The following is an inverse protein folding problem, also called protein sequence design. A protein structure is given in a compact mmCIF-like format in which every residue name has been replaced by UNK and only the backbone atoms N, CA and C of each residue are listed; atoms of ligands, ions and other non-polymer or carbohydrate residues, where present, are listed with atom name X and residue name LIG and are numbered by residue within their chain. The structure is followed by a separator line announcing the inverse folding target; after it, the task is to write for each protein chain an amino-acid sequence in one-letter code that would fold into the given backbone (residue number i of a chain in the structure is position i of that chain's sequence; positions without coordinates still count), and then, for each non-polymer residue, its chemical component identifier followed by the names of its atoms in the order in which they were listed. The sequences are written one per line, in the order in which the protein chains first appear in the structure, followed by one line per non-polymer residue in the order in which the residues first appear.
data_IF_983933542729
#
_entry.id   IF_983933542729
#
_cell.length_a   1.000
_cell.length_b   1.000
_cell.length_c   1.000
_cell.angle_alpha   90.00
_cell.angle_beta   90.00
_cell.angle_gamma   90.00
#
_symmetry.space_group_name_H-M   'P 1'
#
loop_
_entity.id
_entity.type
_entity.pdbx_description
1 polymer ?
#
# COMPACT_ATOMS: atom_id res chain seq x y z
N UNK A 1 17.25 -18.66 -16.27
CA UNK A 1 16.25 -16.78 -16.50
C UNK A 1 15.20 -17.26 -17.40
N UNK A 2 13.84 -16.90 -16.72
CA UNK A 2 12.80 -16.80 -17.05
C UNK A 2 12.54 -15.93 -17.61
N UNK A 3 12.38 -15.65 -18.90
CA UNK A 3 12.43 -14.61 -19.51
C UNK A 3 11.13 -13.58 -19.93
N UNK A 4 10.71 -12.59 -20.17
CA UNK A 4 9.96 -11.60 -20.33
C UNK A 4 8.39 -12.29 -20.53
N UNK A 5 8.61 -13.39 -21.50
CA UNK A 5 7.16 -14.33 -21.58
C UNK A 5 6.64 -15.11 -20.09
N UNK A 6 7.85 -15.53 -19.41
CA UNK A 6 7.84 -16.43 -17.82
C UNK A 6 7.13 -15.82 -17.05
N UNK A 7 7.53 -13.64 -17.06
CA UNK A 7 6.64 -12.87 -16.25
C UNK A 7 5.13 -12.73 -16.38
N UNK A 8 5.42 -12.62 -17.86
CA UNK A 8 3.63 -12.30 -18.53
C UNK A 8 2.95 -13.92 -18.09
N UNK A 9 3.52 -14.80 -18.01
CA UNK A 9 2.58 -16.27 -17.21
C UNK A 9 2.15 -16.09 -15.95
N UNK A 10 3.10 -15.83 -15.26
CA UNK A 10 2.76 -15.86 -14.19
C UNK A 10 1.80 -14.55 -13.62
N UNK A 11 1.91 -13.51 -14.57
CA UNK A 11 1.17 -12.47 -14.12
C UNK A 11 -0.26 -12.60 -14.30
N UNK A 12 -0.36 -13.45 -15.37
CA UNK A 12 -1.83 -13.93 -16.03
C UNK A 12 -2.37 -14.73 -15.22
N UNK A 13 -1.81 -15.82 -14.40
CA UNK A 13 -1.75 -16.85 -13.52
C UNK A 13 -2.59 -16.18 -12.29
N UNK A 14 -1.72 -15.50 -12.03
CA UNK A 14 -2.08 -14.39 -10.71
C UNK A 14 -3.06 -14.06 -10.89
N UNK A 15 -3.65 -13.06 -12.37
CA UNK A 15 -4.66 -12.28 -12.19
C UNK A 15 -6.27 -13.69 -12.80
N UNK A 16 -5.46 -14.98 -12.87
CA UNK A 16 -6.80 -15.45 -12.90
C UNK A 16 -7.18 -16.28 -11.35
N UNK A 17 -6.06 -16.32 -11.01
CA UNK A 17 -6.48 -17.00 -9.46
C UNK A 17 -7.04 -16.12 -8.42
N UNK A 18 -6.90 -14.49 -8.67
CA UNK A 18 -7.55 -13.56 -8.05
C UNK A 18 -9.01 -13.42 -8.34
N UNK A 19 -9.43 -13.41 -9.89
CA UNK A 19 -10.66 -13.84 -10.31
C UNK A 19 -11.63 -14.49 -9.60
N UNK A 20 -10.76 -16.02 -9.55
CA UNK A 20 -11.68 -16.58 -9.14
C UNK A 20 -11.85 -16.99 -7.38
N UNK A 21 -10.90 -16.12 -6.95
CA UNK A 21 -11.41 -15.82 -5.39
C UNK A 21 -11.97 -14.64 -5.35
N UNK A 22 -11.98 -13.88 -6.26
CA UNK A 22 -13.77 -12.39 -6.04
C UNK A 22 -14.56 -13.67 -6.29
N UNK A 23 -14.86 -13.77 -7.41
CA UNK A 23 -15.73 -15.27 -7.63
C UNK A 23 -16.63 -16.12 -6.55
N UNK A 24 -15.65 -16.37 -5.78
CA UNK A 24 -15.79 -17.57 -4.57
C UNK A 24 -16.05 -16.30 -3.36
N UNK A 25 -15.73 -15.16 -2.95
CA UNK A 25 -16.24 -14.32 -2.10
C UNK A 25 -17.45 -13.77 -2.55
N UNK A 26 -17.70 -13.69 -3.83
CA UNK A 26 -19.05 -12.96 -4.08
C UNK A 26 -20.23 -14.10 -3.79
N UNK A 27 -19.93 -15.16 -3.89
CA UNK A 27 -20.88 -16.52 -3.56
C UNK A 27 -20.90 -17.05 -2.14
N UNK A 28 -19.53 -16.45 -1.19
CA UNK A 28 -19.70 -16.35 0.26
C UNK A 28 -20.77 -15.52 0.52
N UNK A 29 -20.76 -14.55 -0.12
CA UNK A 29 -21.74 -13.34 0.40
C UNK A 29 -23.12 -13.34 0.14
N UNK A 30 -23.70 -14.49 -0.75
CA UNK A 30 -24.97 -14.75 -1.23
C UNK A 30 -25.26 -16.04 -0.35
N UNK A 31 -24.64 -16.65 -0.39
CA UNK A 31 -24.46 -17.98 1.02
C UNK A 31 -25.21 -17.15 2.41
N UNK A 32 -24.17 -16.14 3.00
CA UNK A 32 -24.52 -15.19 3.71
C UNK A 32 -25.79 -14.35 4.26
N UNK A 33 -25.84 -13.87 3.01
CA UNK A 33 -27.67 -13.29 3.04
C UNK A 33 -28.50 -14.09 3.02
N UNK A 34 -28.74 -15.37 2.45
CA UNK A 34 -29.59 -16.65 2.58
C UNK A 34 -30.14 -16.55 3.81
N UNK A 35 -28.37 -17.26 4.31
CA UNK A 35 -28.49 -17.90 5.44
C UNK A 35 -28.75 -16.71 6.83
N UNK A 36 -28.77 -15.42 6.42
CA UNK A 36 -29.51 -14.57 7.55
C UNK A 36 -30.79 -14.84 7.05
N UNK A 37 -31.40 -14.60 5.82
CA UNK A 37 -32.42 -14.48 5.57
C UNK A 37 -33.13 -15.67 6.06
N UNK A 38 -33.26 -16.67 5.90
CA UNK A 38 -33.63 -17.87 6.65
C UNK A 38 -33.74 -18.12 7.85
N UNK A 39 -32.44 -17.15 9.05
CA UNK A 39 -32.31 -17.07 10.38
C UNK A 39 -33.40 -16.36 10.53
N UNK A 40 -33.59 -15.25 10.02
CA UNK A 40 -34.62 -13.99 10.47
C UNK A 40 -36.40 -14.67 10.62
N UNK A 41 -36.13 -15.76 9.55
CA UNK A 41 -37.70 -16.51 9.20
C UNK A 41 -37.46 -17.61 10.87
N UNK A 42 -36.66 -18.42 11.11
CA UNK A 42 -36.93 -19.22 12.02
C UNK A 42 -36.95 -18.23 13.63
N UNK A 43 -36.30 -17.47 13.76
CA UNK A 43 -36.59 -16.61 14.84
C UNK A 43 -37.85 -15.29 14.96
N UNK A 44 -38.69 -15.75 13.87
CA UNK A 44 -40.07 -15.40 14.10
C UNK A 44 -41.21 -15.78 14.93
N UNK A 45 -40.67 -14.60 15.97
CA UNK A 45 -41.81 -15.23 17.45
C UNK A 45 -40.58 -15.91 18.42
N UNK A 46 -39.47 -15.67 18.31
CA UNK A 46 -38.64 -15.84 20.00
C UNK A 46 -37.97 -14.59 20.11
N UNK A 47 -38.41 -14.46 21.42
CA UNK A 47 -38.28 -13.27 22.37
C UNK A 47 -36.77 -13.30 22.88
N UNK A 48 -36.10 -14.41 22.29
CA UNK A 48 -34.57 -14.48 23.21
C UNK A 48 -33.40 -13.49 23.33
N UNK A 49 -33.09 -12.75 23.94
CA UNK A 49 -32.04 -11.80 23.79
C UNK A 49 -30.83 -12.01 23.23
N UNK A 50 -30.13 -13.38 23.19
CA UNK A 50 -29.28 -14.18 22.77
C UNK A 50 -29.09 -13.62 21.24
N UNK A 51 -30.51 -14.63 20.91
CA UNK A 51 -31.06 -14.38 19.38
C UNK A 51 -31.21 -12.90 18.84
N UNK A 52 -30.59 -12.07 19.34
CA UNK A 52 -30.78 -10.64 18.93
C UNK A 52 -29.51 -9.93 18.45
N UNK A 53 -28.53 -10.76 18.96
CA UNK A 53 -27.13 -10.40 18.20
C UNK A 53 -27.12 -10.76 17.18
N UNK A 54 -27.24 -12.11 17.03
CA UNK A 54 -26.85 -12.91 15.86
C UNK A 54 -27.18 -12.16 14.69
N UNK A 55 -27.78 -11.22 14.24
CA UNK A 55 -27.81 -10.39 12.96
C UNK A 55 -26.60 -9.38 12.90
N UNK A 56 -26.19 -8.68 14.06
CA UNK A 56 -24.62 -8.20 14.02
C UNK A 56 -23.62 -8.76 13.53
N UNK A 57 -23.45 -10.18 13.82
CA UNK A 57 -22.61 -10.93 13.58
C UNK A 57 -22.48 -11.66 11.56
N UNK A 58 -23.93 -11.66 11.36
CA UNK A 58 -23.95 -11.43 9.87
C UNK A 58 -23.39 -9.82 9.03
N UNK A 59 -23.98 -8.77 9.57
CA UNK A 59 -23.44 -7.70 9.18
C UNK A 59 -21.92 -7.44 9.30
N UNK A 60 -21.01 -7.66 10.21
CA UNK A 60 -19.66 -7.73 10.20
C UNK A 60 -19.48 -8.85 9.48
N UNK A 61 -19.51 -9.90 9.04
CA UNK A 61 -19.11 -10.82 8.22
C UNK A 61 -19.39 -10.24 7.12
N UNK A 62 -20.60 -9.79 6.43
CA UNK A 62 -20.59 -9.45 4.96
C UNK A 62 -19.57 -8.25 4.63
N UNK A 63 -19.87 -7.40 5.94
CA UNK A 63 -18.59 -6.38 6.09
C UNK A 63 -17.00 -6.66 5.05
N UNK A 64 -16.75 -7.30 5.95
CA UNK A 64 -15.47 -8.17 5.69
C UNK A 64 -14.87 -8.50 4.54
N UNK A 65 -16.20 -9.77 4.02
CA UNK A 65 -16.08 -10.11 2.83
C UNK A 65 -16.49 -8.92 1.76
N UNK A 66 -16.96 -7.87 1.63
CA UNK A 66 -17.29 -6.75 0.62
C UNK A 66 -15.58 -5.90 1.02
N UNK A 67 -15.45 -5.50 2.14
CA UNK A 67 -13.68 -5.41 1.98
C UNK A 67 -12.95 -5.82 1.62
N UNK A 68 -12.91 -7.24 1.92
CA UNK A 68 -11.81 -8.16 1.02
C UNK A 68 -11.84 -8.24 -0.50
N UNK A 69 -13.16 -8.08 -0.94
CA UNK A 69 -13.18 -8.20 -2.15
C UNK A 69 -12.55 -6.93 -3.12
N UNK A 70 -12.83 -5.87 -2.15
CA UNK A 70 -12.69 -4.50 -2.84
C UNK A 70 -11.17 -4.50 -3.05
N UNK A 71 -10.27 -4.96 -1.91
CA UNK A 71 -8.86 -5.39 -1.58
C UNK A 71 -8.37 -5.96 -3.01
N UNK A 72 -8.64 -7.05 -3.17
CA UNK A 72 -8.29 -7.66 -4.15
C UNK A 72 -8.33 -7.40 -5.30
N UNK A 73 -9.74 -6.48 -5.66
CA UNK A 73 -10.38 -5.66 -6.86
C UNK A 73 -9.54 -4.99 -7.54
N UNK A 74 -8.94 -4.30 -6.29
CA UNK A 74 -8.22 -2.83 -6.06
C UNK A 74 -6.68 -3.27 -7.02
N UNK A 75 -5.64 -4.64 -6.41
CA UNK A 75 -4.82 -5.00 -6.64
C UNK A 75 -4.69 -5.79 -7.87
N UNK A 76 -5.75 -6.06 -8.58
CA UNK A 76 -6.06 -6.51 -9.77
C UNK A 76 -5.57 -5.38 -11.01
N UNK A 77 -6.70 -4.16 -10.75
CA UNK A 77 -6.61 -3.42 -11.51
C UNK A 77 -5.30 -2.30 -11.66
N UNK A 78 -4.29 -2.42 -10.60
CA UNK A 78 -3.05 -2.04 -10.63
C UNK A 78 -2.22 -2.98 -10.94
N UNK A 79 -2.20 -4.34 -10.90
CA UNK A 79 -1.95 -4.84 -11.88
C UNK A 79 -2.01 -5.14 -13.14
N UNK A 80 -2.84 -4.53 -13.59
CA UNK A 80 -3.05 -4.53 -15.18
C UNK A 80 -2.93 -3.16 -16.13
N UNK A 81 -2.88 -1.83 -15.21
CA UNK A 81 -1.93 -0.99 -15.45
C UNK A 81 -0.82 -0.61 -15.70
N UNK A 82 0.02 -1.90 -14.87
CA UNK A 82 1.35 -2.34 -14.75
C UNK A 82 1.92 -2.87 -16.20
N UNK A 83 0.66 -3.54 -16.08
CA UNK A 83 1.22 -4.25 -17.31
C UNK A 83 1.23 -4.15 -18.75
N UNK A 84 -0.26 -3.35 -19.05
CA UNK A 84 -0.04 -2.61 -19.96
C UNK A 84 0.52 -1.25 -19.93
N UNK A 85 1.68 -0.89 -19.16
CA UNK A 85 2.63 0.01 -19.43
C UNK A 85 3.90 -0.82 -19.57
N UNK A 86 4.08 -2.23 -19.04
CA UNK A 86 5.07 -3.21 -19.97
C UNK A 86 5.51 -3.67 -21.19
N UNK A 87 3.87 -3.73 -21.64
CA UNK A 87 3.31 -4.22 -22.47
C UNK A 87 3.09 -3.40 -24.14
N UNK A 88 3.23 -2.01 -23.97
CA UNK A 88 2.49 -0.88 -24.73
C UNK A 88 3.73 -0.38 -25.98
N UNK A 89 3.24 -0.07 -26.71
CA UNK A 89 4.95 0.04 -27.75
C UNK A 89 5.87 1.06 -27.02
N UNK A 90 7.31 1.14 -27.15
CA UNK A 90 8.02 1.52 -26.72
C UNK A 90 8.05 2.77 -26.87
N UNK A 91 7.89 4.13 -26.39
CA UNK A 91 7.70 5.16 -26.92
C UNK A 91 6.68 6.12 -26.58
N UNK A 92 5.65 5.37 -25.50
CA UNK A 92 4.71 6.45 -25.25
C UNK A 92 4.64 6.53 -23.82
N UNK A 93 4.68 8.35 -24.06
CA UNK A 93 5.03 8.49 -22.52
C UNK A 93 4.28 8.13 -21.49
N UNK A 94 4.67 7.75 -19.88
CA UNK A 94 4.44 6.96 -19.03
C UNK A 94 2.95 8.00 -18.65
N UNK A 95 1.65 7.67 -18.93
CA UNK A 95 1.02 8.46 -18.23
C UNK A 95 1.26 8.72 -16.94
N UNK A 96 1.44 9.52 -16.37
CA UNK A 96 1.33 9.88 -14.94
C UNK A 96 -0.23 10.26 -14.61
N UNK A 97 -0.72 8.90 -13.85
CA UNK A 97 -2.15 9.07 -13.69
C UNK A 97 -2.72 10.51 -13.46
N UNK A 98 -3.28 11.20 -14.21
CA UNK A 98 -3.26 12.80 -13.78
C UNK A 98 -4.94 12.09 -13.46
N UNK A 99 -5.26 12.05 -12.13
CA UNK A 99 -6.49 12.96 -11.83
C UNK A 99 -6.97 13.41 -12.82
N UNK A 100 -8.49 13.71 -13.45
CA UNK A 100 -8.71 14.51 -14.23
C UNK A 100 -9.04 15.89 -13.21
N UNK A 101 -8.15 16.91 -14.51
CA UNK A 101 -7.79 18.26 -13.40
C UNK A 101 -7.24 18.65 -14.76
N UNK A 102 -7.36 19.02 -15.69
CA UNK A 102 -7.10 20.18 -16.92
C UNK A 102 -7.23 21.63 -16.46
N UNK A 103 -6.41 22.06 -15.57
CA UNK A 103 -6.21 23.49 -15.66
C UNK A 103 -4.74 23.47 -14.49
N UNK A 104 -3.56 24.37 -15.01
CA UNK A 104 -2.62 24.64 -14.25
C UNK A 104 -0.91 24.58 -14.18
N UNK A 105 -0.64 23.92 -15.49
CA UNK A 105 0.56 23.98 -15.72
C UNK A 105 1.73 24.94 -15.17
N UNK A 106 1.52 26.35 -14.40
CA UNK A 106 2.04 27.13 -14.04
C UNK A 106 1.62 26.73 -12.87
N UNK A 107 0.65 26.10 -12.19
CA UNK A 107 0.44 26.14 -10.87
C UNK A 107 1.34 25.18 -9.83
N UNK A 108 1.58 23.79 -10.48
CA UNK A 108 2.78 22.96 -10.26
C UNK A 108 3.94 23.32 -9.68
N UNK A 109 4.49 24.37 -10.94
CA UNK A 109 6.24 24.55 -10.70
C UNK A 109 6.35 26.01 -9.34
N UNK A 110 5.20 26.70 -8.84
CA UNK A 110 5.10 27.67 -8.36
C UNK A 110 4.53 26.94 -6.98
N UNK A 111 3.71 25.86 -6.72
CA UNK A 111 3.25 24.80 -5.41
C UNK A 111 4.55 23.98 -4.74
N UNK A 112 5.38 23.80 -6.14
CA UNK A 112 6.72 22.93 -5.52
C UNK A 112 7.53 24.35 -4.99
N UNK A 113 7.62 25.37 -5.50
CA UNK A 113 9.04 26.82 -5.05
C UNK A 113 7.82 27.18 -3.67
N UNK A 114 6.86 27.35 -3.42
CA UNK A 114 5.84 27.35 -2.04
C UNK A 114 6.46 25.85 -1.41
N UNK A 115 6.36 24.67 -1.15
CA UNK A 115 6.85 23.60 -0.80
C UNK A 115 8.25 23.56 -0.56
N UNK A 116 9.22 24.30 -1.29
CA UNK A 116 10.49 23.81 -1.25
C UNK A 116 10.90 25.23 0.08
N UNK A 117 9.75 26.51 0.14
CA UNK A 117 10.26 27.30 0.94
C UNK A 117 10.00 27.67 2.68
N UNK A 118 8.93 26.10 2.39
CA UNK A 118 8.66 25.73 3.92
C UNK A 118 9.57 24.63 4.58
N UNK A 119 10.57 24.30 3.72
CA UNK A 119 11.72 22.89 3.97
C UNK A 119 12.65 23.71 5.19
N UNK A 120 12.94 22.65 5.97
CA UNK A 120 13.98 23.49 7.12
C UNK A 120 15.43 23.56 6.65
N UNK A 121 16.48 24.44 6.47
CA UNK A 121 17.60 24.31 5.77
C UNK A 121 17.88 23.35 5.86
N UNK A 122 18.80 22.57 4.89
CA UNK A 122 19.73 21.37 4.54
C UNK A 122 20.69 21.19 5.72
N UNK A 123 20.71 20.13 6.02
CA UNK A 123 20.98 19.70 7.54
C UNK A 123 22.64 19.70 6.71
N UNK A 124 23.96 20.23 7.89
CA UNK A 124 25.15 20.06 7.28
C UNK A 124 25.74 18.64 7.41
N UNK A 125 26.36 18.25 6.82
CA UNK A 125 26.86 16.88 7.02
C UNK A 125 27.85 17.20 8.30
N UNK A 126 27.74 15.74 9.17
CA UNK A 126 28.60 15.73 10.14
C UNK A 126 28.14 16.50 11.43
N UNK A 127 27.32 16.96 11.30
CA UNK A 127 26.70 18.30 12.76
C UNK A 127 25.65 17.35 13.60
N UNK A 128 25.71 15.99 13.54
CA UNK A 128 24.71 15.58 14.48
C UNK A 128 23.17 15.78 14.25
N UNK A 129 22.89 16.52 13.49
CA UNK A 129 21.83 17.19 12.79
C UNK A 129 20.46 15.89 12.43
N UNK A 130 19.47 16.06 12.76
CA UNK A 130 18.56 14.78 12.31
C UNK A 130 17.53 15.39 10.89
N UNK A 131 17.39 14.36 10.28
CA UNK A 131 17.17 14.71 9.01
C UNK A 131 15.22 14.81 9.10
N UNK A 132 14.69 16.62 8.75
CA UNK A 132 13.91 16.61 8.66
C UNK A 132 13.00 17.17 7.97
N UNK A 133 12.04 16.42 7.20
CA UNK A 133 11.11 16.12 6.25
C UNK A 133 9.97 16.13 6.58
N UNK A 134 8.82 16.86 5.48
CA UNK A 134 7.55 16.70 5.18
C UNK A 134 6.95 15.76 4.41
N UNK A 135 6.46 14.61 4.94
CA UNK A 135 5.57 13.67 4.09
C UNK A 135 4.50 13.76 3.51
N UNK A 136 4.12 13.57 2.34
CA UNK A 136 2.67 13.80 1.92
C UNK A 136 2.29 12.34 1.53
N UNK A 137 0.97 11.84 2.29
CA UNK A 137 0.54 10.57 1.79
C UNK A 137 -0.62 10.92 0.65
N UNK A 138 -0.92 10.51 -0.77
CA UNK A 138 -1.64 10.77 -1.28
C UNK A 138 -2.99 9.64 -0.86
N UNK A 139 -4.59 10.29 -0.24
CA UNK A 139 -5.37 9.95 -0.17
C UNK A 139 -5.93 10.97 0.27
N UNK A 140 -5.62 11.77 1.56
CA UNK A 140 -6.47 12.90 1.96
C UNK A 140 -5.68 13.82 1.56
N UNK A 141 -6.46 15.21 1.25
CA UNK A 141 -6.10 16.75 0.64
C UNK A 141 -5.04 17.09 1.67
N UNK A 142 -4.08 18.06 0.54
CA UNK A 142 -3.20 18.62 1.39
C UNK A 142 -2.72 19.26 2.47
N UNK A 143 -4.00 19.37 2.92
CA UNK A 143 -4.33 19.83 4.98
C UNK A 143 -3.24 18.72 5.69
N UNK A 144 -3.24 17.17 5.29
CA UNK A 144 -2.60 16.28 5.75
C UNK A 144 -1.00 16.10 6.19
N UNK A 145 0.03 16.75 6.11
CA UNK A 145 1.65 17.25 5.69
C UNK A 145 1.51 16.29 7.30
N UNK A 146 2.83 15.40 7.30
CA UNK A 146 3.19 14.82 8.34
C UNK A 146 4.67 15.01 8.39
N UNK A 147 4.68 15.43 9.67
CA UNK A 147 6.68 16.12 10.04
C UNK A 147 6.94 14.58 10.22
N UNK A 148 8.63 13.97 9.05
CA UNK A 148 9.21 13.56 9.78
C UNK A 148 10.58 13.92 10.10
N UNK A 149 10.19 13.34 11.09
CA UNK A 149 11.94 13.52 12.66
C UNK A 149 12.09 12.23 12.24
N UNK A 150 13.54 11.78 11.95
CA UNK A 150 14.72 10.90 11.65
C UNK A 150 14.58 9.72 12.98
N UNK A 151 13.87 9.05 13.57
CA UNK A 151 13.99 8.54 14.82
C UNK A 151 12.71 8.82 15.84
N UNK A 152 11.58 9.34 15.47
CA UNK A 152 10.16 9.93 15.88
C UNK A 152 9.10 9.00 15.30
N UNK A 153 9.02 8.88 13.62
CA UNK A 153 8.27 8.63 12.85
C UNK A 153 8.27 7.23 11.48
N UNK A 154 9.41 6.93 12.02
CA UNK A 154 9.50 5.43 10.99
C UNK A 154 10.49 4.41 12.40
N UNK A 155 8.91 3.51 12.41
CA UNK A 155 9.29 2.69 13.42
C UNK A 155 10.16 1.74 13.07
N UNK A 156 11.13 2.18 14.58
CA UNK A 156 12.69 1.36 15.27
C UNK A 156 12.72 -0.24 14.47
N UNK A 157 11.49 -0.76 14.23
CA UNK A 157 11.50 -1.96 14.12
C UNK A 157 11.61 -2.49 12.61
N UNK A 158 12.63 -3.36 12.27
CA UNK A 158 12.84 -3.86 10.66
C UNK A 158 11.46 -5.10 10.54
N UNK A 159 10.87 -4.55 9.85
CA UNK A 159 9.54 -4.93 9.09
C UNK A 159 10.23 -6.94 9.06
N UNK A 160 9.99 -7.55 10.14
CA UNK A 160 10.39 -9.20 9.85
C UNK A 160 9.38 -9.76 8.20
N UNK A 161 10.19 -10.85 7.53
CA UNK A 161 9.91 -11.21 6.69
C UNK A 161 9.95 -11.19 5.08
N UNK A 162 9.08 -11.28 3.97
CA UNK A 162 9.62 -11.45 2.64
C UNK A 162 9.79 -10.09 2.04
N UNK A 163 8.63 -8.89 2.99
CA UNK A 163 8.71 -7.67 2.80
C UNK A 163 9.25 -7.02 3.19
N UNK A 164 10.22 -7.91 4.56
CA UNK A 164 10.78 -6.75 5.47
C UNK A 164 12.16 -5.86 4.79
N UNK A 165 11.90 -4.86 5.66
CA UNK A 165 13.33 -3.68 4.97
C UNK A 165 14.76 -4.01 4.51
N UNK A 166 15.51 -5.32 5.06
CA UNK A 166 16.16 -5.96 4.96
C UNK A 166 16.59 -6.34 3.46
N UNK A 167 15.58 -6.94 3.12
CA UNK A 167 15.18 -7.54 1.72
C UNK A 167 14.52 -6.84 0.76
N UNK A 168 13.78 -5.22 0.72
CA UNK A 168 13.49 -4.28 0.07
C UNK A 168 14.54 -3.76 -0.40
N UNK A 169 15.45 -3.24 0.61
CA UNK A 169 16.33 -2.27 0.28
C UNK A 169 17.00 -2.60 -0.52
N UNK A 170 17.75 -3.50 -0.32
CA UNK A 170 18.89 -4.03 -1.26
C UNK A 170 18.68 -3.93 -2.86
N UNK A 171 16.87 -4.59 -2.95
CA UNK A 171 16.60 -4.56 -4.29
C UNK A 171 16.40 -3.05 -4.90
N UNK A 172 15.49 -2.48 -4.01
CA UNK A 172 15.51 -0.76 -4.80
C UNK A 172 16.83 -0.21 -4.80
N UNK A 173 17.87 -0.49 -4.15
CA UNK A 173 19.26 0.33 -3.75
C UNK A 173 19.77 0.09 -5.34
N UNK A 174 20.21 1.34 -6.34
CA UNK A 174 20.80 1.18 -7.54
C UNK A 174 22.36 -0.19 -7.17
N UNK A 175 22.80 -0.70 -7.97
CA UNK A 175 23.91 -1.28 -8.01
C UNK A 175 25.14 -0.18 -7.48
N UNK A 176 26.02 -1.10 -6.68
CA UNK A 176 27.19 0.11 -6.08
C UNK A 176 26.92 1.08 -5.11
N UNK A 177 25.93 1.07 -4.97
CA UNK A 177 25.18 1.88 -4.07
C UNK A 177 25.48 1.17 -2.51
N UNK A 178 25.51 1.78 -1.54
CA UNK A 178 25.49 1.62 0.40
C UNK A 178 24.38 2.50 0.75
N UNK A 179 23.62 2.09 1.41
CA UNK A 179 22.78 2.86 2.62
C UNK A 179 23.17 2.45 4.40
N UNK A 180 23.48 3.27 4.77
CA UNK A 180 23.69 3.26 6.35
C UNK A 180 22.17 3.67 6.86
N UNK A 181 21.37 2.94 7.46
CA UNK A 181 20.75 2.97 9.04
C UNK A 181 21.18 3.16 10.13
N UNK A 182 21.19 4.14 10.80
CA UNK A 182 21.10 4.36 12.28
C UNK A 182 19.79 4.39 12.98
N UNK A 183 20.07 3.04 14.04
CA UNK A 183 18.73 2.69 14.92
C UNK A 183 18.82 3.08 15.96
N UNK A 184 18.09 2.91 17.10
CA UNK A 184 17.87 2.54 18.58
C UNK A 184 16.89 1.22 18.37
N UNK A 185 17.76 1.01 19.34
CA UNK A 185 16.54 -0.09 20.33
C UNK A 185 15.75 -0.15 21.32
N UNK A 186 15.26 -0.75 22.01
CA UNK A 186 14.05 -0.17 22.96
C UNK A 186 14.93 -0.35 24.76
N UNK A 187 15.82 -0.85 24.81
CA UNK A 187 17.43 -0.57 25.70
C UNK A 187 18.07 0.66 25.58
N UNK A 188 17.95 1.63 24.43
CA UNK A 188 18.63 2.47 24.08
C UNK A 188 20.08 2.31 23.23
N UNK A 189 20.47 1.13 23.29
CA UNK A 189 21.48 0.76 22.48
C UNK A 189 21.16 0.85 20.82
N UNK A 190 22.41 1.84 20.44
CA UNK A 190 22.63 2.31 18.86
C UNK A 190 23.02 1.16 17.91
N UNK A 191 21.45 0.92 17.00
CA UNK A 191 22.46 0.30 15.73
C UNK A 191 22.75 0.65 14.87
N UNK A 192 24.00 0.24 14.02
CA UNK A 192 23.85 0.17 12.56
C UNK A 192 23.85 -0.94 11.57
N UNK A 193 23.16 -0.43 10.95
CA UNK A 193 22.80 -1.66 9.74
C UNK A 193 22.87 -0.92 7.95
N UNK A 194 23.97 -2.25 7.31
CA UNK A 194 24.38 -1.56 6.20
C UNK A 194 23.38 -2.21 4.97
N UNK A 195 22.92 -1.49 4.34
CA UNK A 195 22.75 -2.27 2.59
C UNK A 195 23.47 -1.85 1.62
N UNK A 196 23.10 -2.79 0.99
CA UNK A 196 23.92 -2.68 -0.28
C UNK A 196 23.23 -2.77 -1.60
N UNK A 197 23.07 -2.66 -2.40
CA UNK A 197 22.38 -2.23 -3.73
C UNK A 197 22.68 -3.61 -4.90
N UNK A 198 22.11 -4.86 -4.85
CA UNK A 198 22.54 -6.33 -5.66
C UNK A 198 21.85 -5.86 -6.86
N UNK A 199 22.53 -6.56 -8.28
CA UNK A 199 22.77 -6.13 -9.12
C UNK A 199 20.86 -6.72 -9.68
N UNK A 200 20.08 -6.52 -10.40
CA UNK A 200 19.00 -6.76 -10.60
C UNK A 200 18.60 -8.02 -11.30
#
# INVERSE_FOLDING_TARGET
MAGVDGLAARIHAASTAAARAIAALRRSRGLLIEALAEYRVALAGVRDLDTAAVPGVFDEALAEVEATTARVQEALSRIEVYLRHLTGPAGAPVPVVAGAGASGAGESSERIARLRARLPPPVKPASGQKTHGLWFARGRGEAESRHLVSGKTINNVPCAGIAGCDRLLARILPEGTTMTVYGVTEDGTRTVDYYRGEPG
#
